data_IF_327520382504
#
_entry.id   IF_327520382504
#
_cell.length_a   1.000
_cell.length_b   1.000
_cell.length_c   1.000
_cell.angle_alpha   90.00
_cell.angle_beta   90.00
_cell.angle_gamma   90.00
#
_symmetry.space_group_name_H-M   'P 1'
#
loop_
_entity.id
_entity.type
_entity.pdbx_description
1 polymer ?
#
# COMPACT_ATOMS: atom_id res chain seq x y z
N UNK A 1 -49.03 47.83 -5.46
CA UNK A 1 -47.86 47.91 -6.66
C UNK A 1 -46.91 47.88 -5.84
N UNK A 2 -45.84 47.37 -6.19
CA UNK A 2 -44.54 47.48 -5.70
C UNK A 2 -43.84 46.41 -4.98
N UNK A 3 -43.31 44.94 -5.93
CA UNK A 3 -42.40 44.32 -6.16
C UNK A 3 -42.03 43.53 -4.23
N UNK A 4 -42.41 42.00 -5.07
CA UNK A 4 -41.46 41.14 -4.14
C UNK A 4 -39.99 41.25 -4.49
N UNK A 5 -38.93 40.89 -3.28
CA UNK A 5 -37.94 40.82 -3.70
C UNK A 5 -37.49 39.29 -3.66
N UNK A 6 -37.22 38.56 -4.52
CA UNK A 6 -36.59 36.85 -4.76
C UNK A 6 -35.37 37.36 -4.18
N UNK A 7 -34.73 36.58 -2.92
CA UNK A 7 -33.60 36.49 -3.12
C UNK A 7 -33.34 35.13 -3.77
N UNK A 8 -32.28 34.61 -4.68
CA UNK A 8 -32.14 33.49 -5.21
C UNK A 8 -30.93 33.26 -4.52
N UNK A 9 -31.42 32.54 -3.43
CA UNK A 9 -29.62 31.92 -2.73
C UNK A 9 -28.97 30.80 -3.23
N UNK A 10 -28.08 31.19 -4.32
CA UNK A 10 -26.92 30.76 -4.58
C UNK A 10 -26.52 29.63 -3.79
N UNK A 11 -26.85 27.87 -4.35
CA UNK A 11 -26.11 26.89 -3.64
C UNK A 11 -24.79 26.99 -3.58
N UNK A 12 -23.98 26.32 -2.24
CA UNK A 12 -23.16 26.00 -1.88
C UNK A 12 -22.79 24.83 -2.41
N UNK A 13 -22.33 24.28 -3.35
CA UNK A 13 -21.73 23.33 -3.28
C UNK A 13 -20.68 23.15 -2.51
N UNK A 14 -20.40 22.30 -1.43
CA UNK A 14 -19.71 22.19 -0.45
C UNK A 14 -18.93 20.67 -1.23
N UNK A 15 -17.91 21.24 -1.83
CA UNK A 15 -16.82 19.57 -2.46
C UNK A 15 -16.21 19.18 -0.76
N UNK A 16 -16.90 18.31 -0.15
CA UNK A 16 -16.41 17.55 0.73
C UNK A 16 -15.47 16.35 0.17
N UNK A 17 -13.98 16.95 0.15
CA UNK A 17 -12.36 16.29 -0.48
C UNK A 17 -12.62 14.95 0.48
N UNK A 18 -13.07 13.68 -0.06
CA UNK A 18 -12.52 12.70 0.76
C UNK A 18 -11.03 12.65 1.07
N UNK A 19 -10.69 12.96 1.97
CA UNK A 19 -9.42 12.79 2.29
C UNK A 19 -9.03 11.34 2.24
N UNK A 20 -8.34 10.91 0.95
CA UNK A 20 -8.48 9.02 1.88
C UNK A 20 -7.08 8.98 2.53
N UNK A 21 -7.43 9.32 3.86
CA UNK A 21 -6.85 8.97 4.71
C UNK A 21 -6.26 7.29 4.40
N UNK A 22 -5.43 6.77 4.13
CA UNK A 22 -4.79 5.27 4.15
C UNK A 22 -5.09 5.23 5.68
N UNK A 23 -5.87 4.30 5.65
CA UNK A 23 -5.71 3.84 7.40
C UNK A 23 -4.79 2.95 7.63
N UNK A 24 -3.96 3.00 8.91
CA UNK A 24 -2.57 2.11 9.13
C UNK A 24 -3.10 0.61 8.89
N UNK A 25 -2.70 -0.13 8.42
CA UNK A 25 -2.39 -1.78 7.66
C UNK A 25 -2.53 -2.48 9.46
N UNK A 26 -3.60 -2.41 9.87
CA UNK A 26 -3.75 -3.24 11.56
C UNK A 26 -1.98 -4.16 11.29
N UNK A 27 -1.05 -3.93 11.99
CA UNK A 27 0.02 -4.75 12.11
C UNK A 27 -0.14 -6.47 12.73
N UNK A 28 0.37 -7.21 11.98
CA UNK A 28 0.58 -8.95 12.72
C UNK A 28 1.26 -8.89 13.66
N UNK A 29 -0.30 -9.67 15.35
CA UNK A 29 1.04 -9.76 16.37
C UNK A 29 1.07 -11.68 15.51
N UNK A 30 2.52 -11.59 16.41
CA UNK A 30 3.02 -12.93 15.55
C UNK A 30 3.06 -13.42 17.05
N UNK A 31 2.77 -14.38 17.79
CA UNK A 31 2.77 -14.70 19.18
C UNK A 31 3.87 -15.29 19.34
N UNK A 32 4.35 -15.21 20.94
CA UNK A 32 5.56 -15.35 21.28
C UNK A 32 5.86 -16.81 22.15
N UNK A 33 5.19 -17.87 21.72
CA UNK A 33 5.20 -19.26 22.28
C UNK A 33 6.31 -19.99 21.63
N UNK A 34 7.37 -20.56 22.04
CA UNK A 34 7.78 -21.65 20.72
C UNK A 34 7.17 -22.61 19.97
N UNK A 35 7.62 -22.56 19.32
CA UNK A 35 6.68 -23.98 18.09
C UNK A 35 5.02 -22.89 17.37
N UNK A 36 4.97 -21.74 17.92
CA UNK A 36 3.91 -21.62 17.28
C UNK A 36 4.45 -20.68 15.55
N UNK A 37 3.36 -20.78 14.70
CA UNK A 37 3.90 -20.58 12.84
C UNK A 37 2.65 -19.27 13.00
N UNK A 38 2.77 -18.13 12.77
CA UNK A 38 2.20 -17.10 12.16
C UNK A 38 2.65 -16.54 10.75
N UNK A 39 1.00 -16.53 9.99
CA UNK A 39 2.04 -16.29 8.52
C UNK A 39 1.32 -15.06 8.79
N UNK A 40 2.60 -13.96 7.62
CA UNK A 40 2.70 -12.50 7.16
C UNK A 40 1.61 -12.79 5.59
N UNK A 41 0.66 -11.88 6.18
CA UNK A 41 -0.45 -12.13 4.92
C UNK A 41 -0.46 -10.57 4.57
N UNK A 42 0.25 -9.59 4.94
CA UNK A 42 0.54 -8.13 4.36
C UNK A 42 1.86 -8.02 4.35
N UNK A 43 1.91 -7.45 2.73
CA UNK A 43 3.21 -6.93 2.56
C UNK A 43 2.97 -5.84 1.91
N UNK A 44 4.25 -4.82 1.78
CA UNK A 44 4.15 -3.48 1.04
C UNK A 44 5.55 -3.51 0.24
N UNK A 45 5.86 -3.47 -1.06
CA UNK A 45 6.32 -3.59 -2.06
C UNK A 45 7.10 -2.20 -2.50
N UNK A 46 8.13 -2.07 -2.74
CA UNK A 46 9.13 -0.56 -3.50
C UNK A 46 10.02 -1.38 -4.40
N UNK A 47 10.64 -0.48 -5.39
CA UNK A 47 12.09 -0.79 -6.06
C UNK A 47 12.96 -0.54 -5.31
N UNK A 48 14.31 -1.15 -5.49
CA UNK A 48 15.10 -0.67 -4.58
C UNK A 48 16.12 0.79 -5.54
N UNK A 49 15.50 0.99 -6.26
CA UNK A 49 15.56 2.08 -8.03
C UNK A 49 15.15 3.37 -6.78
N UNK A 50 13.99 3.35 -6.16
CA UNK A 50 13.45 4.50 -5.00
C UNK A 50 13.59 4.53 -3.69
N UNK A 51 13.92 2.85 -3.29
CA UNK A 51 14.73 2.45 -1.67
C UNK A 51 15.83 2.29 -1.81
N UNK A 52 17.01 3.31 -1.72
CA UNK A 52 18.18 3.26 -1.83
C UNK A 52 19.09 2.86 -0.56
N UNK A 53 18.45 2.91 0.32
CA UNK A 53 18.98 2.51 1.37
C UNK A 53 18.62 1.29 1.71
N UNK A 54 20.13 1.00 2.68
CA UNK A 54 20.08 -0.69 3.16
C UNK A 54 19.36 -1.30 3.88
N UNK A 55 19.12 -2.35 3.73
CA UNK A 55 18.52 -3.91 4.25
C UNK A 55 18.75 -3.07 5.83
N UNK A 56 19.50 -3.02 6.75
CA UNK A 56 19.58 -2.37 8.21
C UNK A 56 18.58 -1.24 8.22
N UNK A 57 18.57 -0.37 7.37
CA UNK A 57 17.91 1.35 7.28
C UNK A 57 16.46 0.80 7.33
N UNK A 58 15.92 -0.06 5.49
CA UNK A 58 14.57 -0.36 6.01
C UNK A 58 13.58 -1.37 6.61
N UNK A 59 14.61 -2.40 6.91
CA UNK A 59 14.12 -2.90 8.18
C UNK A 59 13.76 -2.85 9.62
N UNK A 60 14.28 -1.18 10.10
CA UNK A 60 13.64 -0.45 11.31
C UNK A 60 12.34 -0.37 11.42
N UNK A 61 11.67 -0.54 12.79
CA UNK A 61 10.25 -0.57 12.65
C UNK A 61 10.12 1.04 12.67
N UNK A 62 10.95 1.96 12.92
CA UNK A 62 10.28 3.56 12.52
C UNK A 62 10.84 3.63 10.61
N UNK A 63 11.11 2.99 9.73
CA UNK A 63 11.17 3.03 8.56
C UNK A 63 9.99 4.05 8.55
N UNK A 64 10.34 5.31 7.16
CA UNK A 64 9.39 5.72 6.69
C UNK A 64 9.01 4.97 5.15
N UNK A 65 7.99 4.07 5.03
CA UNK A 65 7.57 3.75 3.97
C UNK A 65 6.46 4.33 3.37
N UNK A 66 6.04 5.52 3.40
CA UNK A 66 5.21 6.32 2.48
C UNK A 66 5.32 6.11 1.40
N UNK A 67 4.21 5.94 0.29
CA UNK A 67 4.23 5.44 -1.14
C UNK A 67 5.03 4.05 -1.53
N UNK A 68 4.39 2.96 -0.64
CA UNK A 68 5.12 1.81 -0.88
C UNK A 68 3.74 0.97 -1.58
N UNK A 69 3.76 0.35 -1.99
CA UNK A 69 2.53 -0.76 -2.76
C UNK A 69 2.24 -1.30 -1.67
N UNK A 70 0.98 -1.34 -1.24
CA UNK A 70 0.40 -2.32 -0.58
C UNK A 70 0.25 -3.77 -1.46
N UNK A 71 0.39 -5.42 -0.90
CA UNK A 71 0.22 -6.64 -1.72
C UNK A 71 -0.42 -7.49 -1.16
N UNK A 72 -1.29 -8.14 -1.94
CA UNK A 72 -1.56 -9.68 -0.82
C UNK A 72 -0.44 -10.36 -0.79
N UNK A 73 -1.26 -11.21 0.40
CA UNK A 73 -0.09 -12.16 1.05
C UNK A 73 0.14 -13.46 -0.08
N UNK A 74 1.18 -13.54 -0.69
CA UNK A 74 1.70 -13.88 -2.15
C UNK A 74 2.08 -13.54 -3.22
N UNK A 75 1.90 -12.12 -3.41
CA UNK A 75 2.23 -11.12 -4.47
C UNK A 75 3.74 -11.46 -5.41
N UNK A 76 3.55 -11.91 -6.71
CA UNK A 76 4.63 -11.55 -7.11
C UNK A 76 4.98 -9.95 -7.33
N UNK A 77 6.10 -9.32 -7.70
CA UNK A 77 5.76 -7.87 -8.08
C UNK A 77 5.01 -7.40 -9.04
N UNK A 78 4.80 -8.37 -10.52
CA UNK A 78 3.56 -7.65 -11.46
C UNK A 78 2.35 -8.29 -10.56
N UNK A 79 2.31 -8.82 -9.76
CA UNK A 79 0.92 -9.10 -9.35
C UNK A 79 0.69 -7.71 -8.70
N UNK A 80 1.78 -7.21 -7.61
CA UNK A 80 1.37 -6.16 -6.83
C UNK A 80 1.26 -4.86 -7.48
N UNK A 81 1.71 -4.84 -8.78
CA UNK A 81 1.89 -3.63 -9.53
C UNK A 81 0.44 -3.45 -10.29
N UNK A 82 -0.57 -4.61 -11.12
CA UNK A 82 -1.22 -4.78 -11.52
C UNK A 82 -2.96 -4.46 -10.10
N UNK A 83 -2.31 -5.15 -8.71
CA UNK A 83 -3.58 -4.99 -7.58
C UNK A 83 -3.58 -3.46 -7.45
N UNK A 84 -1.94 -2.35 -7.69
CA UNK A 84 -2.21 -1.19 -7.78
C UNK A 84 -2.08 -0.27 -8.86
N UNK A 85 -2.77 -0.80 -10.13
CA UNK A 85 -3.04 -0.02 -10.97
C UNK A 85 -2.07 0.32 -11.70
N UNK A 86 -0.70 -0.01 -11.68
CA UNK A 86 0.33 0.44 -12.34
C UNK A 86 0.16 0.09 -14.10
N UNK A 87 -0.32 -1.34 -14.05
CA UNK A 87 -0.73 -1.46 -15.87
C UNK A 87 -2.15 -2.08 -15.76
N UNK A 88 -2.47 -1.82 -17.39
CA UNK A 88 -4.13 -2.28 -17.43
C UNK A 88 -3.96 -3.06 -18.40
N UNK A 89 -5.31 -4.23 -18.47
CA UNK A 89 -5.24 -5.06 -19.34
C UNK A 89 -4.49 -5.60 -19.84
N UNK A 90 -3.43 -6.09 -19.31
CA UNK A 90 -2.63 -6.85 -19.54
C UNK A 90 -2.63 -8.20 -19.54
N UNK A 91 -3.71 -8.64 -20.05
CA UNK A 91 -4.05 -10.25 -20.32
C UNK A 91 -5.29 -10.14 -22.26
N UNK A 92 -5.13 -8.44 -22.22
CA UNK A 92 -5.51 -8.42 -23.70
C UNK A 92 -4.63 -8.30 -24.49
N UNK A 93 -4.39 -8.66 -25.57
CA UNK A 93 -3.35 -8.40 -26.97
C UNK A 93 -2.07 -8.49 -26.22
N UNK A 94 -1.65 -7.55 -26.87
CA UNK A 94 -0.04 -7.04 -26.76
C UNK A 94 0.18 -6.42 -25.67
N UNK A 95 -0.48 -6.23 -24.88
CA UNK A 95 -0.17 -4.86 -23.70
C UNK A 95 0.10 -5.34 -22.62
N UNK A 96 0.76 -6.72 -22.74
CA UNK A 96 1.63 -7.31 -21.42
C UNK A 96 2.92 -6.77 -21.84
N UNK A 97 3.24 -6.20 -23.66
CA UNK A 97 4.99 -6.05 -23.83
C UNK A 97 4.95 -4.82 -23.37
N UNK A 98 3.91 -3.56 -23.16
CA UNK A 98 4.21 -2.49 -22.96
C UNK A 98 4.96 -2.47 -21.28
N UNK A 99 4.95 -3.57 -20.44
CA UNK A 99 5.05 -3.77 -19.37
C UNK A 99 6.67 -2.89 -19.55
N UNK A 100 7.34 -2.04 -18.94
CA UNK A 100 8.25 -1.89 -19.05
C UNK A 100 9.65 -2.48 -18.29
N UNK A 101 10.27 -3.18 -19.31
CA UNK A 101 11.65 -4.25 -19.02
C UNK A 101 12.32 -3.89 -17.51
N UNK A 102 12.62 -2.42 -17.38
CA UNK A 102 13.39 -1.93 -16.98
C UNK A 102 12.88 -2.25 -15.50
N UNK A 103 11.39 -2.04 -14.89
CA UNK A 103 11.38 -2.03 -13.28
C UNK A 103 11.74 -3.51 -12.63
N UNK A 104 11.81 -4.12 -13.73
CA UNK A 104 12.29 -6.07 -13.24
C UNK A 104 13.93 -6.29 -13.43
N UNK A 105 14.62 -5.12 -14.03
CA UNK A 105 16.06 -5.54 -13.65
C UNK A 105 17.13 -4.72 -12.23
N UNK A 106 16.02 -4.54 -11.61
CA UNK A 106 16.63 -3.74 -10.10
C UNK A 106 15.90 -5.13 -9.39
N UNK A 107 16.47 -5.02 -7.87
CA UNK A 107 15.95 -6.00 -6.78
C UNK A 107 14.68 -5.24 -6.38
N UNK A 108 13.69 -5.65 -5.57
CA UNK A 108 12.66 -5.24 -5.39
C UNK A 108 12.28 -5.55 -3.56
N UNK A 109 12.22 -4.45 -2.69
CA UNK A 109 11.91 -5.05 -1.18
C UNK A 109 10.70 -5.36 -0.82
N UNK A 110 10.07 -6.22 -0.29
CA UNK A 110 8.97 -6.76 0.51
C UNK A 110 9.34 -6.54 2.12
N UNK A 111 8.42 -5.95 2.36
CA UNK A 111 8.44 -4.90 3.74
C UNK A 111 7.37 -5.18 4.53
N UNK A 112 7.33 -5.53 5.75
CA UNK A 112 5.99 -5.91 6.82
C UNK A 112 6.32 -5.34 7.78
N UNK A 113 5.30 -5.63 8.68
CA UNK A 113 6.05 -5.03 10.21
C UNK A 113 4.69 -5.64 11.06
N UNK A 114 5.19 -5.96 12.05
CA UNK A 114 4.19 -6.79 12.78
C UNK A 114 5.05 -6.77 14.12
N UNK A 115 4.04 -7.47 15.52
CA UNK A 115 4.23 -6.83 16.97
C UNK A 115 4.25 -8.58 17.59
N UNK A 116 5.66 -8.98 18.19
CA UNK A 116 5.60 -10.20 19.00
C UNK A 116 4.64 -9.55 20.47
N UNK A 117 4.06 -11.19 20.42
CA UNK A 117 3.05 -10.88 21.41
C UNK A 117 4.08 -12.19 22.82
N UNK A 118 3.85 -11.46 23.73
CA UNK A 118 5.25 -12.05 25.20
C UNK A 118 4.43 -13.33 24.91
N UNK A 119 5.86 -14.05 25.36
CA UNK A 119 5.34 -15.92 25.00
C UNK A 119 4.53 -15.86 26.66
N UNK A 120 3.80 -16.79 26.83
CA UNK A 120 3.44 -17.67 28.07
C UNK A 120 4.38 -18.56 28.85
N UNK A 121 5.78 -17.66 28.83
CA UNK A 121 7.16 -18.57 29.12
C UNK A 121 6.94 -19.13 30.69
N UNK A 122 5.61 -19.71 31.08
CA UNK A 122 5.97 -20.92 32.64
C UNK A 122 7.07 -21.40 33.00
#
# INVERSE_FOLDING_TARGET
MGRAALVLCLGLLAVSGVSATAQPQAQVTVAGDAGSTTPIRHWEVQTSAKAQEGGQAISRPGYDADGWLPVSGEATVMAGLLENGWYAHVFHGLELQRAGRHHFQVPWWYRTRFRLAEGNDG
#
